data_IF_639907018012
#
_entry.id   IF_639907018012
#
_cell.length_a   1.000
_cell.length_b   1.000
_cell.length_c   1.000
_cell.angle_alpha   90.00
_cell.angle_beta   90.00
_cell.angle_gamma   90.00
#
_symmetry.space_group_name_H-M   'P 1'
#
loop_
_entity.id
_entity.type
_entity.pdbx_description
1 polymer ?
#
# COMPACT_ATOMS: atom_id res chain seq x y z
N UNK A 1 5.14 -0.50 -12.03
CA UNK A 1 6.59 -1.75 -11.78
C UNK A 1 6.54 -2.07 -10.05
N UNK A 2 6.76 -3.19 -10.42
CA UNK A 2 6.71 -4.41 -9.20
C UNK A 2 7.97 -4.65 -8.54
N UNK A 3 7.81 -4.18 -7.22
CA UNK A 3 9.11 -4.85 -6.51
C UNK A 3 9.63 -6.49 -6.25
N UNK A 4 10.78 -6.38 -6.79
CA UNK A 4 11.78 -7.69 -6.57
C UNK A 4 12.09 -7.96 -5.91
N UNK A 5 12.97 -6.94 -4.47
CA UNK A 5 13.49 -7.11 -3.42
C UNK A 5 14.86 -6.25 -3.43
N UNK A 6 15.45 -6.14 -2.40
CA UNK A 6 16.82 -5.28 -2.40
C UNK A 6 16.78 -3.78 -3.00
N UNK A 7 15.82 -3.17 -3.00
CA UNK A 7 14.94 -2.13 -3.86
C UNK A 7 15.04 -2.47 -5.37
N UNK A 8 14.87 -3.23 -5.96
CA UNK A 8 14.80 -3.63 -7.62
C UNK A 8 13.66 -3.60 -7.96
N UNK A 9 13.11 -2.86 -8.75
CA UNK A 9 11.90 -2.87 -9.48
C UNK A 9 11.64 -3.59 -10.54
N UNK A 10 10.68 -3.94 -11.61
CA UNK A 10 10.86 -4.79 -13.00
C UNK A 10 9.19 -4.02 -13.57
N UNK A 11 9.16 -3.60 -14.91
CA UNK A 11 7.63 -3.49 -14.94
C UNK A 11 6.53 -4.59 -15.19
N UNK A 12 5.80 -4.35 -14.87
CA UNK A 12 4.85 -5.56 -14.52
C UNK A 12 4.53 -6.13 -15.93
N UNK A 13 3.88 -5.36 -17.14
CA UNK A 13 4.40 -6.30 -18.61
C UNK A 13 5.34 -7.24 -19.00
N UNK A 14 6.78 -6.68 -18.29
CA UNK A 14 7.31 -7.97 -18.22
C UNK A 14 7.05 -9.61 -17.21
N UNK A 15 6.23 -8.93 -16.59
CA UNK A 15 5.84 -9.88 -15.29
C UNK A 15 4.93 -11.04 -16.37
N UNK A 16 3.99 -10.24 -16.33
CA UNK A 16 2.66 -10.94 -17.39
C UNK A 16 3.17 -11.55 -18.21
N UNK A 17 4.27 -10.96 -19.38
CA UNK A 17 5.21 -11.82 -20.47
C UNK A 17 5.54 -12.97 -20.20
N UNK A 18 5.61 -13.13 -19.13
CA UNK A 18 6.85 -14.62 -18.46
C UNK A 18 5.79 -15.16 -17.02
N UNK A 19 4.60 -14.73 -17.59
CA UNK A 19 3.69 -16.22 -17.04
C UNK A 19 3.66 -15.54 -15.36
N UNK A 20 4.16 -14.55 -14.76
CA UNK A 20 3.89 -14.10 -13.43
C UNK A 20 5.10 -14.70 -12.71
N UNK A 21 5.42 -15.31 -12.89
CA UNK A 21 7.22 -16.28 -12.47
C UNK A 21 8.17 -15.45 -11.90
N UNK A 22 8.29 -14.03 -12.70
CA UNK A 22 9.31 -13.00 -12.19
C UNK A 22 9.49 -13.06 -11.02
N UNK A 23 10.64 -12.97 -10.10
CA UNK A 23 10.54 -12.78 -8.64
C UNK A 23 10.76 -11.84 -8.10
N UNK A 24 9.17 -11.29 -8.33
CA UNK A 24 8.23 -10.25 -7.81
C UNK A 24 7.85 -10.63 -6.30
N UNK A 25 8.57 -10.17 -5.35
CA UNK A 25 8.24 -10.34 -3.86
C UNK A 25 7.38 -9.61 -3.37
N UNK A 26 6.10 -10.55 -4.01
CA UNK A 26 4.45 -9.99 -2.96
C UNK A 26 4.80 -9.52 -1.95
N UNK A 27 4.00 -9.05 -1.33
CA UNK A 27 3.99 -8.05 -0.15
C UNK A 27 3.34 -9.08 0.83
N UNK A 28 3.77 -9.96 2.04
CA UNK A 28 3.35 -10.69 2.55
C UNK A 28 2.02 -10.25 3.99
N UNK A 29 1.45 -10.95 4.20
CA UNK A 29 0.13 -10.19 5.37
C UNK A 29 1.05 -10.06 6.43
N UNK A 30 0.63 -8.52 7.07
CA UNK A 30 0.99 -7.90 8.20
C UNK A 30 1.09 -9.42 9.51
N UNK A 31 2.37 -9.39 10.19
CA UNK A 31 2.35 -10.39 11.19
C UNK A 31 1.38 -9.88 12.43
N UNK A 32 1.21 -10.72 13.09
CA UNK A 32 0.24 -10.53 14.18
C UNK A 32 1.00 -10.04 14.89
N UNK A 33 2.25 -9.37 15.87
CA UNK A 33 2.56 -8.73 16.61
C UNK A 33 2.86 -7.21 15.82
N UNK A 34 2.94 -7.06 14.87
CA UNK A 34 2.53 -5.95 14.50
C UNK A 34 1.57 -5.04 14.17
N UNK A 35 0.46 -6.10 14.57
CA UNK A 35 -1.03 -5.81 14.17
C UNK A 35 -1.41 -5.54 15.66
N UNK A 36 -1.04 -6.36 16.25
CA UNK A 36 -1.21 -5.92 18.11
C UNK A 36 -0.72 -4.65 18.39
N UNK A 37 0.73 -4.34 17.94
CA UNK A 37 1.49 -3.18 18.60
C UNK A 37 0.52 -2.12 17.57
N UNK A 38 0.22 -1.85 16.25
CA UNK A 38 -0.38 -1.13 15.40
C UNK A 38 -2.14 -0.56 16.21
N UNK A 39 -2.66 -1.84 16.46
CA UNK A 39 -4.27 -1.85 17.29
C UNK A 39 -3.84 -1.30 18.82
N UNK A 40 -2.82 -1.04 19.44
CA UNK A 40 -2.46 -0.62 20.85
C UNK A 40 -2.25 0.45 20.93
N UNK A 41 -1.36 0.95 19.68
CA UNK A 41 -0.83 1.89 20.06
C UNK A 41 -1.60 3.49 18.77
N UNK A 42 -1.89 2.67 18.22
CA UNK A 42 -2.03 4.04 16.90
C UNK A 42 -4.15 3.85 17.14
N UNK A 43 -4.90 2.72 17.32
CA UNK A 43 -6.05 2.65 16.90
C UNK A 43 -6.78 2.68 18.05
N UNK A 44 -6.48 3.08 19.40
CA UNK A 44 -7.52 2.63 20.60
C UNK A 44 -7.76 1.79 20.99
N UNK A 45 -6.82 0.16 20.79
CA UNK A 45 -7.20 -1.11 21.18
C UNK A 45 -8.27 -1.78 20.66
N UNK A 46 -8.93 -0.97 19.16
CA UNK A 46 -10.15 -1.47 18.52
C UNK A 46 -9.34 -2.20 17.16
N UNK A 47 -9.55 -3.68 17.20
CA UNK A 47 -8.95 -3.85 16.12
C UNK A 47 -9.68 -3.92 14.56
N UNK A 48 -11.12 -3.27 14.95
CA UNK A 48 -11.61 -3.18 13.66
C UNK A 48 -11.20 -1.72 12.68
N UNK A 49 -10.82 -1.04 12.79
CA UNK A 49 -9.39 -0.10 12.61
C UNK A 49 -8.33 -0.49 11.85
N UNK A 50 -8.11 -1.88 11.84
CA UNK A 50 -7.07 -2.12 11.31
C UNK A 50 -7.27 -2.67 9.49
N UNK A 51 -6.92 -1.84 8.79
CA UNK A 51 -7.19 -1.53 7.21
C UNK A 51 -5.95 -2.02 6.49
N UNK A 52 -4.96 -2.62 7.22
CA UNK A 52 -3.65 -2.79 6.48
C UNK A 52 -3.11 -4.20 6.63
N UNK A 53 -3.97 -5.12 7.11
CA UNK A 53 -3.44 -6.82 7.42
C UNK A 53 -3.03 -7.29 5.48
N UNK A 54 -3.88 -7.06 5.10
CA UNK A 54 -3.51 -6.77 3.47
C UNK A 54 -3.00 -5.82 2.56
N UNK A 55 -2.04 -5.67 1.85
CA UNK A 55 -1.27 -3.90 2.07
C UNK A 55 -0.80 -4.67 0.71
N UNK A 56 -0.70 -4.02 -0.75
CA UNK A 56 0.28 -3.68 -1.91
C UNK A 56 0.64 -2.39 -1.92
N UNK A 57 1.28 -2.48 -2.92
CA UNK A 57 2.04 -1.14 -3.63
C UNK A 57 2.51 -1.34 -5.19
N UNK A 58 2.11 -0.30 -5.70
CA UNK A 58 2.60 -0.44 -7.10
C UNK A 58 3.12 0.91 -7.28
N UNK A 59 4.65 0.98 -8.43
CA UNK A 59 5.03 1.99 -8.04
C UNK A 59 4.94 2.35 -10.07
N UNK A 60 5.31 3.72 -10.21
CA UNK A 60 5.05 4.47 -11.79
C UNK A 60 5.85 5.20 -11.82
N UNK A 61 6.31 5.81 -13.25
CA UNK A 61 7.56 6.34 -13.47
C UNK A 61 7.01 7.83 -13.60
N UNK A 62 5.69 7.73 -13.49
CA UNK A 62 5.04 9.38 -14.23
C UNK A 62 3.53 9.60 -13.16
N UNK A 63 3.12 10.51 -12.81
CA UNK A 63 2.09 10.74 -12.38
C UNK A 63 0.48 10.67 -13.87
N UNK A 64 1.25 11.00 -14.92
CA UNK A 64 -0.43 10.15 -15.27
C UNK A 64 -0.47 8.63 -15.27
N UNK A 65 0.25 7.55 -15.68
CA UNK A 65 0.00 6.57 -15.46
C UNK A 65 -0.47 6.51 -14.25
N UNK A 66 0.01 7.11 -13.24
CA UNK A 66 -0.74 6.99 -11.66
C UNK A 66 -1.96 7.21 -11.38
N UNK A 67 -2.45 7.87 -12.26
CA UNK A 67 -3.76 8.88 -12.22
C UNK A 67 -4.46 8.07 -12.97
N UNK A 68 -4.62 7.01 -13.80
CA UNK A 68 -5.11 6.56 -14.88
C UNK A 68 -5.39 5.26 -13.74
N UNK A 69 -4.36 4.45 -13.50
CA UNK A 69 -4.65 3.29 -12.48
C UNK A 69 -6.08 3.83 -11.15
N UNK A 70 -5.66 4.99 -10.69
CA UNK A 70 -6.65 5.40 -9.93
C UNK A 70 -7.57 5.50 -10.09
N UNK A 71 -8.05 6.24 -11.59
CA UNK A 71 -8.93 5.72 -12.14
C UNK A 71 -9.58 4.89 -12.68
N UNK A 72 -9.32 4.04 -12.68
CA UNK A 72 -9.14 2.99 -13.38
C UNK A 72 -9.88 1.78 -11.81
N UNK A 73 -9.29 2.11 -11.01
CA UNK A 73 -9.95 1.85 -9.62
C UNK A 73 -11.10 2.51 -9.08
N UNK A 74 -11.86 3.50 -9.53
CA UNK A 74 -12.51 3.79 -9.05
C UNK A 74 -13.60 3.68 -9.95
N UNK A 75 -13.71 3.49 -11.06
CA UNK A 75 -14.76 2.68 -12.08
C UNK A 75 -15.18 1.26 -12.23
N UNK A 76 -14.28 0.50 -11.90
CA UNK A 76 -13.97 -1.10 -11.66
C UNK A 76 -15.56 -1.38 -10.47
N UNK A 77 -16.28 -1.97 -11.55
CA UNK A 77 -17.59 -2.50 -10.27
C UNK A 77 -17.19 -3.43 -9.04
N UNK A 78 -16.36 -3.97 -9.44
CA UNK A 78 -15.82 -5.00 -8.14
C UNK A 78 -15.23 -4.26 -6.81
N UNK A 79 -14.10 -3.26 -7.24
CA UNK A 79 -13.59 -2.21 -6.25
C UNK A 79 -14.66 -1.23 -5.47
N UNK A 80 -14.85 -1.71 -3.92
CA UNK A 80 -15.34 -0.18 -3.33
C UNK A 80 -14.15 0.49 -2.75
N UNK A 81 -14.08 1.64 -3.11
CA UNK A 81 -13.03 2.45 -2.06
C UNK A 81 -13.81 2.95 -0.77
N UNK A 82 -13.28 3.04 0.08
CA UNK A 82 -13.45 3.41 1.63
C UNK A 82 -12.82 4.61 1.81
N UNK A 83 -11.66 4.71 1.31
CA UNK A 83 -10.69 6.00 1.91
C UNK A 83 -9.65 6.16 0.60
N UNK A 84 -9.40 7.06 0.37
CA UNK A 84 -8.23 8.13 -0.58
C UNK A 84 -7.40 8.65 0.63
N UNK A 85 -6.17 8.69 1.12
CA UNK A 85 -5.22 9.96 1.25
C UNK A 85 -4.35 9.96 0.27
N UNK A 86 -4.00 10.91 0.00
CA UNK A 86 -3.26 11.96 -1.49
C UNK A 86 -2.33 12.27 -0.43
N UNK A 87 -0.90 12.06 -0.32
CA UNK A 87 0.39 12.38 0.60
C UNK A 87 1.31 13.38 -0.76
N UNK A 88 1.10 13.26 -2.09
CA UNK A 88 1.27 14.30 -2.75
C UNK A 88 0.48 15.46 -2.97
N UNK A 89 -0.49 15.70 -2.51
CA UNK A 89 -1.15 17.19 -2.48
C UNK A 89 -0.02 17.94 -1.78
N UNK A 90 -0.10 19.22 -1.85
CA UNK A 90 1.01 20.61 -1.48
C UNK A 90 0.17 20.86 -0.23
N UNK A 91 -0.98 20.60 0.16
CA UNK A 91 -1.98 20.90 1.19
C UNK A 91 -1.25 20.03 2.39
N UNK A 92 -0.45 18.62 2.12
CA UNK A 92 -0.34 17.76 2.61
C UNK A 92 0.89 17.87 3.52
N UNK A 93 0.91 18.12 4.63
CA UNK A 93 1.78 18.07 6.10
C UNK A 93 3.06 16.81 6.13
N UNK A 94 3.93 16.94 5.12
CA UNK A 94 4.59 15.54 4.79
C UNK A 94 5.35 14.76 6.45
N UNK A 95 5.70 15.68 7.31
CA UNK A 95 5.91 15.85 8.69
C UNK A 95 5.29 14.49 9.44
N UNK A 96 3.82 14.85 8.88
CA UNK A 96 2.94 13.58 9.33
C UNK A 96 3.07 11.85 9.10
N UNK A 97 3.72 11.84 8.36
CA UNK A 97 4.90 10.84 7.73
C UNK A 97 5.82 10.65 7.36
N UNK A 98 6.56 10.72 8.06
CA UNK A 98 8.52 11.10 7.77
C UNK A 98 8.90 11.38 6.44
N UNK A 99 8.31 12.54 5.89
CA UNK A 99 8.33 12.65 4.28
C UNK A 99 7.90 11.44 3.42
N UNK A 100 6.92 10.44 3.88
CA UNK A 100 6.63 9.90 2.44
C UNK A 100 5.48 10.44 1.40
N UNK A 101 5.48 10.11 0.47
CA UNK A 101 4.33 10.64 -1.01
C UNK A 101 4.49 9.28 -1.81
N UNK A 102 2.75 9.59 -1.42
CA UNK A 102 2.11 7.98 -2.38
C UNK A 102 0.39 8.49 -2.30
N UNK A 103 -0.03 8.00 -2.73
CA UNK A 103 -1.51 7.81 -2.61
C UNK A 103 -2.11 6.56 -2.31
N UNK A 104 -2.38 6.60 -0.92
CA UNK A 104 -2.65 5.43 0.13
C UNK A 104 -4.33 5.27 0.07
N UNK A 105 -4.94 4.03 -0.28
CA UNK A 105 -6.15 3.57 -0.93
C UNK A 105 -6.49 2.78 -0.04
N UNK A 106 -7.25 2.71 0.66
CA UNK A 106 -8.32 1.20 1.26
C UNK A 106 -9.58 1.60 0.70
N UNK A 107 -9.74 -0.36 -0.06
CA UNK A 107 -10.50 -0.34 -0.30
C UNK A 107 -11.05 -1.86 -0.21
N UNK A 108 -12.43 -2.54 -0.46
CA UNK A 108 -12.76 -3.95 -0.30
C UNK A 108 -13.14 -4.65 -1.80
N UNK A 109 -13.10 -5.48 -2.20
CA UNK A 109 -13.41 -6.21 -2.95
C UNK A 109 -14.76 -6.99 -3.27
N UNK A 110 -15.42 -6.83 -3.94
CA UNK A 110 -17.04 -7.05 -3.98
C UNK A 110 -16.96 -8.03 -5.01
N UNK A 111 -16.42 -9.43 -5.32
CA UNK A 111 -17.02 -10.33 -5.84
C UNK A 111 -17.27 -11.84 -5.84
N UNK A 112 -17.88 -12.66 -6.55
CA UNK A 112 -18.47 -14.28 -5.59
C UNK A 112 -16.88 -14.88 -5.49
N UNK A 113 -15.94 -14.61 -5.65
CA UNK A 113 -14.70 -15.26 -4.92
C UNK A 113 -14.66 -14.71 -3.66
N UNK A 114 -14.78 -13.41 -3.61
CA UNK A 114 -14.71 -13.17 -2.20
C UNK A 114 -15.70 -13.27 -0.85
N UNK A 115 -17.05 -13.14 -2.11
CA UNK A 115 -18.29 -13.27 -0.84
C UNK A 115 -17.85 -14.79 -0.32
N UNK A 116 -17.93 -15.91 -1.64
CA UNK A 116 -17.70 -17.85 -1.21
C UNK A 116 -16.65 -17.41 0.00
N UNK A 117 -15.64 -16.76 0.29
CA UNK A 117 -14.64 -16.71 1.01
C UNK A 117 -15.33 -16.06 2.48
N UNK A 118 -15.85 -15.57 2.44
CA UNK A 118 -16.62 -14.86 3.81
C UNK A 118 -15.71 -13.27 4.01
N UNK A 119 -14.98 -12.65 2.35
CA UNK A 119 -13.70 -11.69 2.45
C UNK A 119 -14.56 -10.32 2.06
N UNK A 120 -15.70 -10.25 1.70
CA UNK A 120 -16.26 -9.21 0.95
C UNK A 120 -16.01 -7.92 1.51
N UNK A 121 -16.16 -8.02 3.22
CA UNK A 121 -15.94 -6.99 3.73
C UNK A 121 -14.41 -6.36 3.84
N UNK A 122 -13.17 -7.28 4.06
CA UNK A 122 -12.01 -7.37 3.95
C UNK A 122 -11.54 -5.99 3.72
N UNK A 123 -10.93 -5.23 4.30
CA UNK A 123 -9.96 -3.85 3.97
C UNK A 123 -8.91 -4.39 3.52
N UNK A 124 -8.08 -4.15 2.26
CA UNK A 124 -7.37 -3.90 1.70
C UNK A 124 -6.32 -2.76 1.52
N UNK A 125 -5.12 -2.22 1.91
CA UNK A 125 -4.94 -1.01 1.14
C UNK A 125 -3.73 -1.47 0.25
N UNK A 126 -3.75 -0.51 -0.80
CA UNK A 126 -2.96 0.24 -1.81
C UNK A 126 -2.55 1.19 -1.94
N UNK A 127 -0.83 1.38 -1.90
CA UNK A 127 -0.23 2.34 -2.22
C UNK A 127 0.24 2.59 -3.74
N UNK A 128 0.02 3.76 -3.81
CA UNK A 128 0.29 4.33 -5.69
C UNK A 128 1.36 5.38 -5.19
N UNK A 129 2.86 4.73 -6.25
CA UNK A 129 3.80 5.68 -5.45
C UNK A 129 4.79 5.72 -6.82
N UNK A 130 5.47 6.91 -6.78
CA UNK A 130 6.39 7.34 -8.15
C UNK A 130 7.47 6.48 -7.76
N UNK A 131 8.48 5.79 -8.48
CA UNK A 131 9.36 4.96 -8.11
C UNK A 131 10.52 5.39 -7.89
N UNK A 132 10.84 7.10 -8.19
CA UNK A 132 11.78 7.66 -7.09
C UNK A 132 11.38 8.10 -6.12
N UNK A 133 10.29 8.19 -5.34
CA UNK A 133 9.93 7.51 -4.01
C UNK A 133 10.07 6.32 -3.42
N UNK A 134 9.63 5.88 -4.73
CA UNK A 134 9.84 4.53 -3.94
C UNK A 134 11.26 3.78 -3.62
N UNK A 135 12.01 4.45 -4.10
CA UNK A 135 13.45 3.97 -4.56
C UNK A 135 14.23 4.57 -3.07
N UNK A 136 13.83 5.65 -2.91
CA UNK A 136 14.54 6.30 -1.56
C UNK A 136 13.75 5.49 -0.56
N UNK A 137 12.74 5.20 -0.50
CA UNK A 137 11.86 4.51 0.59
C UNK A 137 12.85 2.97 0.99
N UNK A 138 13.24 2.81 -0.02
CA UNK A 138 13.69 1.51 -0.31
C UNK A 138 15.65 0.85 0.44
N UNK A 139 16.18 2.03 0.40
CA UNK A 139 17.32 2.25 0.95
C UNK A 139 17.93 2.33 2.06
N UNK A 140 17.14 3.69 2.94
CA UNK A 140 17.15 3.69 4.43
C UNK A 140 15.82 3.78 4.94
N UNK A 141 14.99 4.47 4.35
CA UNK A 141 13.47 4.87 4.71
C UNK A 141 12.88 4.32 5.18
N UNK A 142 12.46 2.99 5.39
CA UNK A 142 12.05 1.65 6.26
C UNK A 142 11.87 2.18 7.24
N UNK A 143 13.82 2.40 7.24
CA UNK A 143 14.47 1.71 9.08
C UNK A 143 13.95 3.05 9.58
N UNK A 144 14.27 4.09 8.87
CA UNK A 144 14.28 5.38 9.72
C UNK A 144 12.95 5.99 9.84
N UNK A 145 11.80 5.30 9.05
CA UNK A 145 10.53 5.26 9.64
C UNK A 145 9.57 4.61 11.06
N UNK A 146 10.46 3.43 10.98
CA UNK A 146 10.73 2.66 11.84
C UNK A 146 11.05 3.35 13.50
N UNK A 147 12.00 3.43 13.21
CA UNK A 147 12.56 4.63 14.42
C UNK A 147 11.17 5.60 14.80
N UNK A 148 11.54 6.72 13.77
CA UNK A 148 10.53 8.02 13.65
C UNK A 148 8.98 7.81 14.32
N UNK A 149 8.77 6.30 13.84
CA UNK A 149 7.18 5.59 14.79
C UNK A 149 7.00 5.44 15.96
N UNK A 150 8.15 4.70 16.26
CA UNK A 150 8.61 4.29 18.01
C UNK A 150 9.07 5.46 18.82
N UNK A 151 9.57 6.63 18.26
CA UNK A 151 9.99 7.56 19.16
C UNK A 151 8.39 8.54 19.35
N UNK A 152 7.22 8.62 19.07
CA UNK A 152 6.04 9.01 18.93
C UNK A 152 5.44 7.89 19.80
N UNK A 153 5.57 7.35 19.75
CA UNK A 153 4.93 6.22 20.70
C UNK A 153 3.80 5.53 19.88
N UNK A 154 3.71 5.72 18.27
CA UNK A 154 2.85 5.08 17.35
C UNK A 154 3.23 3.83 16.87
#
# INVERSE_FOLDING_TARGET
WAFMGRGSYVKFSEVEAKGGSVGVKWSGLKSSGRAIEKITRSLGNDPSYLTDICRFMIAFENFEDLTKCLATLLTDEEVRVIRIKNRYSPDYDAAKSAGYRDVAINFRIKSDATLALGAEVHICELQLILLSFAEIRSVAGHRNYIQWRNFRGE
#
